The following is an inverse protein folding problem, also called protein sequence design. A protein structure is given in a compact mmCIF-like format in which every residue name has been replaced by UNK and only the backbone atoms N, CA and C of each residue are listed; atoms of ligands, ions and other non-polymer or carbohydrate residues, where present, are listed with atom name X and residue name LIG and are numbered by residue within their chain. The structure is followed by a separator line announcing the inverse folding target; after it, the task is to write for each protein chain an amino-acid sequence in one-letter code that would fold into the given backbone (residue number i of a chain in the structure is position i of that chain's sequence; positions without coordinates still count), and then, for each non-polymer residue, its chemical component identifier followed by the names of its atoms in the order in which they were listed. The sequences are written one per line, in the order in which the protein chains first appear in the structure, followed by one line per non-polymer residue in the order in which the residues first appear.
data_IF_540246768333
#
_entry.id   IF_540246768333
#
_cell.length_a   1.000
_cell.length_b   1.000
_cell.length_c   1.000
_cell.angle_alpha   90.00
_cell.angle_beta   90.00
_cell.angle_gamma   90.00
#
_symmetry.space_group_name_H-M   'P 1'
#
loop_
_entity.id
_entity.type
_entity.pdbx_description
1 polymer ?
#
# COMPACT_ATOMS: atom_id res chain seq x y z
N UNK A 1 -14.82 27.78 -9.34
CA UNK A 1 -14.98 26.55 -9.46
C UNK A 1 -13.44 26.25 -9.11
N UNK A 2 -12.78 25.90 -8.19
CA UNK A 2 -11.76 25.40 -7.87
C UNK A 2 -11.06 24.20 -8.20
N UNK A 3 -10.73 24.18 -8.99
CA UNK A 3 -9.79 22.74 -9.85
C UNK A 3 -8.90 22.47 -9.40
N UNK A 4 -8.19 21.55 -8.66
CA UNK A 4 -6.88 21.11 -7.77
C UNK A 4 -6.72 20.08 -8.63
N UNK A 5 -5.42 20.62 -8.99
CA UNK A 5 -4.44 19.60 -9.87
C UNK A 5 -2.96 19.00 -8.93
N UNK A 6 -3.43 17.75 -8.23
CA UNK A 6 -2.28 17.55 -7.78
C UNK A 6 -1.53 16.02 -8.57
N UNK A 7 -0.38 16.45 -9.13
CA UNK A 7 0.05 15.23 -10.32
C UNK A 7 1.17 14.73 -9.40
N UNK A 8 0.61 13.48 -8.80
CA UNK A 8 1.51 12.21 -8.90
C UNK A 8 1.51 11.19 -10.06
N UNK A 9 2.90 11.80 -10.55
CA UNK A 9 2.79 10.74 -11.76
C UNK A 9 3.44 9.66 -11.17
N UNK A 10 3.33 8.23 -12.01
CA UNK A 10 4.04 7.10 -11.90
C UNK A 10 5.32 7.10 -12.14
N UNK A 11 5.99 5.82 -11.09
CA UNK A 11 7.41 5.89 -10.84
C UNK A 11 7.93 5.59 -12.33
N UNK A 12 8.62 7.01 -12.18
CA UNK A 12 9.19 6.57 -13.86
C UNK A 12 10.58 5.57 -14.25
N UNK A 13 11.29 5.84 -12.96
CA UNK A 13 12.39 4.98 -12.41
C UNK A 13 12.21 4.24 -11.36
N UNK A 14 12.19 2.48 -11.32
CA UNK A 14 12.49 1.44 -10.51
C UNK A 14 13.80 0.84 -10.59
N UNK A 15 13.91 1.01 -8.83
CA UNK A 15 15.27 0.53 -8.74
C UNK A 15 15.06 -1.07 -8.08
N UNK A 16 15.55 -1.88 -8.17
CA UNK A 16 16.05 -3.87 -7.66
C UNK A 16 16.54 -3.07 -6.86
N UNK A 17 16.58 -3.99 -5.81
CA UNK A 17 17.10 -4.10 -4.32
C UNK A 17 16.64 -5.77 -3.85
N UNK A 18 17.99 -6.40 -3.61
CA UNK A 18 18.27 -7.79 -3.63
C UNK A 18 18.48 -8.19 -2.16
N UNK A 19 17.55 -9.07 -1.88
CA UNK A 19 17.56 -9.53 -0.46
C UNK A 19 17.57 -11.00 -0.06
N UNK A 20 18.97 -11.67 0.32
CA UNK A 20 18.84 -12.99 0.38
C UNK A 20 17.31 -13.93 1.58
N UNK A 21 17.10 -14.41 0.38
CA UNK A 21 16.20 -15.23 1.32
C UNK A 21 17.28 -17.10 2.13
N UNK A 22 16.65 -16.96 3.55
CA UNK A 22 17.36 -17.39 4.59
C UNK A 22 16.64 -19.49 4.88
N UNK A 23 15.48 -19.23 3.76
CA UNK A 23 14.51 -20.55 4.32
C UNK A 23 15.37 -21.98 4.48
N UNK A 24 16.67 -22.43 3.78
CA UNK A 24 17.52 -23.47 4.23
C UNK A 24 18.50 -23.24 5.82
N UNK A 25 18.18 -21.97 6.14
CA UNK A 25 19.39 -21.75 7.52
C UNK A 25 18.85 -22.21 8.58
N UNK A 26 19.21 -23.42 9.66
CA UNK A 26 18.68 -23.83 10.74
C UNK A 26 17.96 -22.64 11.51
N UNK A 27 18.50 -21.42 11.51
CA UNK A 27 17.64 -20.63 12.41
C UNK A 27 16.29 -20.42 11.74
N UNK A 28 16.13 -20.12 10.30
CA UNK A 28 14.89 -19.66 9.82
C UNK A 28 13.81 -21.02 10.68
N UNK A 29 13.89 -22.33 10.36
CA UNK A 29 13.25 -23.06 11.05
C UNK A 29 12.90 -22.94 11.83
N UNK A 30 13.75 -22.90 13.11
CA UNK A 30 13.54 -22.97 14.45
C UNK A 30 12.64 -21.45 14.89
N UNK A 31 13.32 -20.36 14.36
CA UNK A 31 12.47 -19.03 14.50
C UNK A 31 10.48 -19.21 14.17
N UNK A 32 10.60 -19.90 12.75
CA UNK A 32 9.45 -20.02 12.24
C UNK A 32 8.28 -20.92 13.49
N UNK A 33 8.65 -22.26 13.94
CA UNK A 33 8.36 -23.24 14.97
C UNK A 33 8.36 -22.35 16.23
N UNK A 34 8.91 -21.58 16.95
CA UNK A 34 9.05 -20.97 17.88
C UNK A 34 7.83 -19.80 17.71
N UNK A 35 7.99 -19.12 16.79
CA UNK A 35 6.76 -18.27 16.60
C UNK A 35 5.38 -18.56 16.61
N UNK A 36 5.27 -19.55 15.64
CA UNK A 36 3.88 -20.24 16.04
C UNK A 36 3.61 -21.08 17.30
N UNK A 37 4.47 -21.18 18.11
CA UNK A 37 4.07 -21.73 19.34
C UNK A 37 3.89 -20.68 20.87
N UNK A 38 4.50 -19.61 20.35
CA UNK A 38 4.69 -18.29 20.80
C UNK A 38 3.28 -17.65 20.72
N UNK A 39 2.91 -17.68 19.41
CA UNK A 39 1.33 -17.17 19.61
C UNK A 39 -0.08 -18.16 19.69
N UNK A 40 0.78 -19.35 20.15
CA UNK A 40 -0.42 -20.33 21.03
C UNK A 40 -0.84 -20.87 19.77
N UNK A 41 -0.54 -20.96 18.61
CA UNK A 41 -1.37 -21.35 17.21
C UNK A 41 -1.62 -22.91 17.87
N UNK A 42 -2.70 -23.62 18.10
CA UNK A 42 -2.82 -24.86 18.60
C UNK A 42 -2.62 -25.98 17.24
N UNK A 43 -1.93 -27.15 18.14
CA UNK A 43 -1.41 -28.13 16.94
C UNK A 43 -2.33 -28.32 15.57
N UNK A 44 -3.42 -28.53 15.31
CA UNK A 44 -4.30 -28.52 14.44
C UNK A 44 -4.73 -27.59 13.51
N UNK A 45 -4.54 -26.39 13.84
CA UNK A 45 -4.48 -25.24 13.34
C UNK A 45 -2.99 -25.02 12.01
N UNK A 46 -1.80 -25.78 12.79
CA UNK A 46 -0.62 -25.42 12.06
C UNK A 46 -0.53 -26.21 11.04
N UNK A 47 -1.46 -27.48 10.55
CA UNK A 47 -1.75 -27.93 9.07
C UNK A 47 -2.98 -27.11 8.17
N UNK A 48 -3.86 -26.13 8.90
CA UNK A 48 -4.07 -25.21 7.91
C UNK A 48 -2.88 -24.13 7.41
N UNK A 49 -2.53 -23.81 5.84
CA UNK A 49 -1.91 -22.77 5.54
C UNK A 49 -2.45 -21.29 5.67
N UNK A 50 -3.57 -21.15 5.99
CA UNK A 50 -3.96 -20.01 5.86
C UNK A 50 -4.22 -19.35 7.35
N UNK A 51 -4.20 -20.42 7.88
CA UNK A 51 -4.07 -19.96 9.96
C UNK A 51 -2.80 -19.81 10.07
N UNK A 52 -1.91 -20.69 9.67
CA UNK A 52 -0.40 -20.63 9.73
C UNK A 52 0.13 -18.99 8.87
N UNK A 53 -0.36 -18.72 7.72
CA UNK A 53 -0.21 -17.02 7.16
C UNK A 53 -0.80 -16.04 7.80
N UNK A 54 -2.17 -16.29 8.01
CA UNK A 54 -2.05 -15.23 9.07
C UNK A 54 -1.87 -15.28 10.72
N UNK A 55 -1.15 -15.95 11.30
CA UNK A 55 -0.44 -15.78 11.99
C UNK A 55 0.71 -15.32 11.75
N UNK A 56 1.71 -15.83 11.05
CA UNK A 56 3.16 -15.15 10.59
C UNK A 56 2.88 -13.97 10.12
N UNK A 57 1.96 -13.14 9.59
CA UNK A 57 1.71 -12.14 9.41
C UNK A 57 1.75 -11.01 10.92
N UNK A 58 0.69 -11.74 11.82
CA UNK A 58 0.94 -11.34 12.88
C UNK A 58 2.41 -10.99 13.70
N UNK A 59 3.03 -12.19 13.63
CA UNK A 59 4.12 -12.57 14.39
C UNK A 59 5.22 -11.88 13.91
N UNK A 60 5.52 -11.40 12.94
CA UNK A 60 6.29 -10.89 12.01
C UNK A 60 6.90 -9.23 12.18
N UNK A 61 5.65 -8.79 13.02
CA UNK A 61 5.73 -7.27 13.57
C UNK A 61 5.61 -7.48 14.62
N UNK A 62 5.97 -6.65 15.67
CA UNK A 62 6.14 -6.71 17.51
C UNK A 62 4.89 -5.75 17.80
N UNK A 63 4.31 -5.42 17.00
CA UNK A 63 2.97 -4.07 17.58
C UNK A 63 1.86 -5.22 18.80
N UNK A 64 1.72 -6.12 18.70
CA UNK A 64 0.79 -6.62 19.45
C UNK A 64 1.36 -6.85 20.58
N UNK A 65 0.46 -7.65 21.67
CA UNK A 65 1.04 -8.00 23.00
C UNK A 65 1.53 -9.27 23.26
N UNK A 66 1.53 -10.26 22.26
CA UNK A 66 2.58 -11.34 21.84
C UNK A 66 3.91 -11.05 21.76
N UNK A 67 4.41 -9.44 20.77
CA UNK A 67 5.12 -9.46 20.61
C UNK A 67 5.22 -10.12 19.26
N UNK A 68 6.55 -10.14 18.17
CA UNK A 68 7.02 -10.13 17.32
C UNK A 68 8.27 -10.31 17.15
N UNK A 69 8.77 -10.70 16.06
CA UNK A 69 10.40 -9.92 15.55
C UNK A 69 10.51 -8.66 14.75
N UNK A 70 9.97 -8.02 14.15
CA UNK A 70 10.50 -6.44 13.63
C UNK A 70 9.56 -5.07 14.79
N UNK A 71 10.24 -4.69 14.75
CA UNK A 71 9.33 -2.96 15.09
C UNK A 71 9.77 -2.34 13.64
N UNK A 72 8.83 -1.74 13.66
CA UNK A 72 8.63 -0.74 12.36
C UNK A 72 8.85 1.02 12.33
N UNK A 73 9.25 1.34 12.07
CA UNK A 73 9.51 2.53 11.95
C UNK A 73 10.04 3.75 10.14
N UNK A 74 9.19 4.75 10.31
CA UNK A 74 8.88 5.14 9.14
C UNK A 74 9.55 6.90 8.89
N UNK A 75 9.88 7.35 9.99
CA UNK A 75 10.99 8.92 10.43
C UNK A 75 12.23 8.93 10.00
N UNK A 76 13.16 9.26 9.89
CA UNK A 76 14.68 9.77 9.70
C UNK A 76 15.99 9.46 10.72
N UNK A 77 15.18 9.19 12.18
CA UNK A 77 16.39 8.83 13.01
C UNK A 77 16.32 8.02 14.18
N UNK A 78 17.18 7.09 13.15
CA UNK A 78 17.69 5.99 14.39
C UNK A 78 18.46 6.32 15.13
N UNK A 79 18.42 5.76 16.30
CA UNK A 79 19.52 5.42 17.52
C UNK A 79 20.89 4.96 17.11
N UNK A 80 22.16 5.31 17.46
CA UNK A 80 22.79 4.61 17.47
C UNK A 80 23.23 3.10 17.11
N UNK A 81 22.55 2.62 17.95
CA UNK A 81 23.00 0.95 18.57
C UNK A 81 21.85 -0.01 17.18
N UNK A 82 21.21 0.94 16.85
CA UNK A 82 19.94 0.40 15.66
C UNK A 82 20.30 0.32 14.48
N UNK A 83 19.67 -0.82 13.80
CA UNK A 83 19.57 -0.80 12.41
C UNK A 83 18.50 -0.12 11.35
N UNK A 84 19.26 0.73 10.63
CA UNK A 84 18.56 1.60 10.00
C UNK A 84 17.43 0.39 8.70
N UNK A 85 16.43 0.56 8.32
CA UNK A 85 15.73 -0.17 7.53
C UNK A 85 16.52 -0.67 6.44
N UNK A 86 17.06 0.51 5.43
CA UNK A 86 18.00 0.60 4.50
C UNK A 86 19.31 -0.52 4.73
N UNK A 87 19.40 -0.72 5.53
CA UNK A 87 21.25 -1.56 6.03
C UNK A 87 20.70 -3.27 5.72
N UNK A 88 19.66 -3.72 6.14
CA UNK A 88 19.54 -5.00 6.41
C UNK A 88 20.00 -5.70 4.65
N UNK A 89 20.64 -6.22 4.42
CA UNK A 89 20.82 -7.17 3.16
C UNK A 89 20.18 -8.73 3.27
N UNK A 90 19.63 -8.92 3.79
CA UNK A 90 18.97 -10.23 4.04
C UNK A 90 18.23 -10.61 5.37
N UNK A 91 17.33 -11.56 5.59
CA UNK A 91 16.74 -12.15 6.75
C UNK A 91 17.13 -13.06 7.45
N UNK A 92 18.24 -13.92 7.14
CA UNK A 92 19.50 -14.23 7.94
C UNK A 92 19.70 -13.34 9.35
N UNK A 93 20.80 -12.51 9.26
CA UNK A 93 20.95 -11.40 10.18
C UNK A 93 19.77 -11.28 10.96
N UNK A 94 18.54 -10.60 10.88
CA UNK A 94 17.06 -10.57 11.60
C UNK A 94 17.06 -11.62 12.33
N UNK A 95 16.74 -12.98 11.90
CA UNK A 95 16.38 -14.04 12.74
C UNK A 95 17.36 -14.00 13.87
N UNK A 96 18.84 -14.23 13.01
CA UNK A 96 19.75 -14.43 14.33
C UNK A 96 20.13 -13.42 15.30
N UNK A 97 19.98 -12.21 15.37
CA UNK A 97 20.08 -11.25 16.26
C UNK A 97 18.33 -11.37 17.33
N UNK A 98 17.40 -11.74 16.20
CA UNK A 98 15.79 -12.37 16.98
C UNK A 98 16.30 -13.61 17.89
N UNK A 99 16.73 -14.52 17.18
CA UNK A 99 16.93 -15.94 17.99
C UNK A 99 17.76 -15.86 18.94
N UNK A 100 18.94 -14.97 19.08
CA UNK A 100 19.67 -14.88 20.44
C UNK A 100 18.84 -14.41 21.59
N UNK A 101 18.07 -13.33 21.75
CA UNK A 101 17.59 -12.27 22.01
C UNK A 101 16.10 -12.59 22.66
N UNK A 102 15.52 -13.73 21.85
CA UNK A 102 14.11 -13.63 21.38
C UNK A 102 13.32 -12.30 22.16
N UNK A 103 13.65 -11.09 21.37
CA UNK A 103 13.24 -10.21 21.24
C UNK A 103 13.24 -9.20 20.03
N UNK A 104 12.51 -8.18 19.90
CA UNK A 104 12.20 -7.31 18.87
C UNK A 104 13.54 -6.86 18.12
N UNK A 105 13.84 -6.89 16.83
CA UNK A 105 14.82 -6.59 16.08
C UNK A 105 14.32 -5.06 15.37
N UNK A 106 15.30 -3.71 15.86
CA UNK A 106 15.14 -2.36 15.68
C UNK A 106 16.09 -1.98 14.68
N UNK A 107 15.76 -1.73 13.16
CA UNK A 107 13.94 -1.72 12.48
C UNK A 107 14.02 -2.02 11.17
N UNK A 108 12.40 -1.89 11.04
CA UNK A 108 12.15 -2.41 9.58
C UNK A 108 11.50 -1.36 8.63
N UNK A 109 10.74 -1.65 7.53
CA UNK A 109 10.11 -1.11 6.52
C UNK A 109 9.34 -2.33 5.76
N UNK A 110 8.50 -1.59 5.17
CA UNK A 110 7.77 -2.80 4.43
C UNK A 110 8.13 -4.07 3.68
N UNK A 111 9.62 -3.57 2.79
CA UNK A 111 10.36 -4.93 2.10
C UNK A 111 11.30 -5.63 3.22
N UNK A 112 11.34 -4.91 4.38
CA UNK A 112 12.03 -5.46 5.58
C UNK A 112 10.98 -7.03 6.03
N UNK A 113 9.75 -6.55 6.52
CA UNK A 113 8.89 -7.47 6.95
C UNK A 113 8.49 -8.19 5.73
N UNK A 114 8.31 -8.08 4.46
CA UNK A 114 8.04 -8.79 3.10
C UNK A 114 8.95 -10.09 2.90
N UNK A 115 10.40 -9.55 3.39
CA UNK A 115 11.73 -10.12 3.47
C UNK A 115 11.66 -11.28 4.33
N UNK A 116 11.45 -10.90 5.66
CA UNK A 116 11.15 -11.86 6.84
C UNK A 116 10.01 -13.00 6.73
N UNK A 117 8.67 -12.76 6.39
CA UNK A 117 7.56 -13.46 6.10
C UNK A 117 7.88 -14.56 4.80
N UNK A 118 8.28 -13.60 3.73
CA UNK A 118 9.02 -14.94 2.65
C UNK A 118 9.72 -15.74 2.45
N UNK A 119 11.11 -15.58 4.11
CA UNK A 119 11.74 -16.59 4.47
C UNK A 119 10.89 -17.41 5.57
N UNK A 120 10.18 -17.00 6.58
CA UNK A 120 9.39 -17.92 7.57
C UNK A 120 8.59 -18.79 6.50
N UNK A 121 8.06 -18.51 5.48
CA UNK A 121 6.89 -19.52 5.73
C UNK A 121 7.09 -20.10 4.38
N UNK A 122 8.68 -20.05 3.66
CA UNK A 122 9.31 -20.80 2.65
C UNK A 122 9.83 -21.38 3.64
N UNK A 123 10.29 -20.95 4.23
CA UNK A 123 11.06 -22.39 5.43
C UNK A 123 9.90 -23.85 5.92
N UNK A 124 8.70 -23.30 5.84
CA UNK A 124 7.49 -24.69 6.37
C UNK A 124 6.93 -25.13 5.14
N UNK A 125 7.54 -24.34 3.86
CA UNK A 125 7.11 -25.51 2.69
C UNK A 125 5.29 -24.96 2.17
N UNK A 126 5.73 -23.60 2.70
CA UNK A 126 4.03 -22.79 2.06
C UNK A 126 5.05 -21.38 0.57
N UNK A 127 4.16 -22.07 -0.47
CA UNK A 127 4.62 -20.95 -1.52
C UNK A 127 4.74 -19.51 -1.21
N UNK A 128 5.47 -18.99 -1.60
CA UNK A 128 5.21 -17.56 -0.83
C UNK A 128 6.29 -16.66 -1.97
N UNK A 129 6.11 -15.56 -2.16
CA UNK A 129 6.68 -14.70 -3.05
C UNK A 129 6.21 -12.88 -2.48
N UNK A 130 7.32 -12.10 -2.68
CA UNK A 130 7.20 -10.77 -2.14
C UNK A 130 6.50 -10.40 -3.26
N UNK A 131 5.86 -9.36 -3.33
CA UNK A 131 5.06 -8.37 -4.28
C UNK A 131 5.27 -7.09 -3.95
N UNK A 132 5.26 -6.05 -4.95
CA UNK A 132 5.53 -4.40 -4.45
C UNK A 132 4.51 -3.66 -5.62
N UNK A 133 3.87 -3.13 -4.83
CA UNK A 133 2.73 -2.28 -5.36
C UNK A 133 3.22 -1.07 -6.05
N UNK A 134 3.28 -0.04 -6.71
CA UNK A 134 3.20 1.40 -6.81
C UNK A 134 2.27 2.25 -6.55
N UNK A 135 2.28 2.88 -6.06
CA UNK A 135 1.12 4.46 -5.57
C UNK A 135 0.73 3.62 -4.88
N UNK A 136 0.57 2.60 -4.08
CA UNK A 136 -0.38 1.76 -2.85
C UNK A 136 -0.55 2.83 -2.23
N UNK A 137 -2.23 2.89 -2.14
CA UNK A 137 -2.87 3.38 -1.27
C UNK A 137 -2.69 3.31 0.20
N UNK A 138 -3.08 3.56 1.43
CA UNK A 138 -3.51 3.63 2.63
C UNK A 138 -4.90 3.90 3.20
N UNK A 139 -6.08 2.77 2.47
CA UNK A 139 -7.45 3.64 3.26
C UNK A 139 -7.61 3.08 4.80
N UNK A 140 -7.85 4.13 5.63
CA UNK A 140 -8.00 4.28 6.99
C UNK A 140 -9.32 4.16 7.63
N UNK A 141 -10.15 4.13 7.05
CA UNK A 141 -12.39 4.24 7.21
C UNK A 141 -12.66 3.07 6.19
N UNK A 142 -11.87 2.52 5.20
CA UNK A 142 -12.59 1.36 4.54
C UNK A 142 -13.51 2.19 3.57
N UNK A 143 -13.54 3.41 3.29
CA UNK A 143 -14.19 4.00 2.18
C UNK A 143 -14.21 2.84 0.86
N UNK A 144 -12.72 2.50 0.79
CA UNK A 144 -12.48 2.58 -0.46
C UNK A 144 -12.29 3.21 -1.67
N UNK A 145 -12.00 4.38 -0.89
CA UNK A 145 -11.45 5.51 -1.53
C UNK A 145 -10.81 6.21 -0.87
N UNK A 146 -9.22 6.58 -1.15
CA UNK A 146 -8.63 7.40 -1.06
C UNK A 146 -8.67 8.83 -1.11
N UNK A 147 -8.78 9.15 0.72
CA UNK A 147 -9.66 11.19 0.71
C UNK A 147 -8.64 11.93 0.70
N UNK A 148 -8.53 12.94 0.21
CA UNK A 148 -7.74 14.07 0.22
C UNK A 148 -8.89 15.15 0.61
N UNK A 149 -8.88 16.09 1.75
CA UNK A 149 -9.55 16.99 2.07
C UNK A 149 -8.63 18.46 1.90
N UNK A 150 -10.05 19.58 1.87
CA UNK A 150 -9.14 20.49 1.52
C UNK A 150 -10.12 21.83 2.22
N UNK A 151 -10.14 23.25 3.26
CA UNK A 151 -10.53 24.26 3.68
C UNK A 151 -11.12 24.60 2.29
N UNK A 152 -12.07 25.69 2.46
CA UNK A 152 -12.32 26.54 1.63
C UNK A 152 -11.58 27.54 0.50
N UNK A 153 -10.48 27.81 1.21
CA UNK A 153 -9.02 28.54 1.32
C UNK A 153 -8.31 27.46 0.24
N UNK A 154 -8.10 26.15 0.01
CA UNK A 154 -7.50 25.52 -0.60
C UNK A 154 -6.13 24.93 0.25
N UNK A 155 -6.58 24.71 1.62
CA UNK A 155 -5.33 24.04 2.46
C UNK A 155 -5.67 22.83 3.06
N UNK A 156 -5.03 21.99 2.80
CA UNK A 156 -4.79 20.74 2.94
C UNK A 156 -5.12 20.49 4.59
N UNK A 157 -6.05 19.77 4.70
CA UNK A 157 -6.64 19.04 6.10
C UNK A 157 -5.97 17.68 6.08
N UNK A 158 -4.85 17.82 6.49
CA UNK A 158 -4.05 16.75 6.47
C UNK A 158 -3.95 15.40 7.65
N UNK A 159 -5.30 15.96 8.64
CA UNK A 159 -5.16 14.78 9.71
C UNK A 159 -6.60 14.19 9.21
N UNK A 160 -7.29 14.44 8.23
CA UNK A 160 -8.66 14.05 7.70
C UNK A 160 -7.68 12.98 6.45
N UNK A 161 -6.65 13.14 5.79
CA UNK A 161 -6.13 12.73 4.73
C UNK A 161 -6.04 11.17 5.13
N UNK A 162 -5.95 10.29 4.01
CA UNK A 162 -4.96 9.16 3.71
C UNK A 162 -4.04 9.46 2.88
N UNK A 163 -3.22 8.37 3.19
CA UNK A 163 -1.52 8.26 2.43
C UNK A 163 -1.88 7.28 1.18
N UNK A 164 -0.81 7.58 0.42
CA UNK A 164 -0.48 7.32 -1.24
C UNK A 164 1.46 6.62 -0.58
N UNK A 165 1.56 5.66 -0.43
CA UNK A 165 3.15 5.41 -0.52
C UNK A 165 3.60 5.08 -1.94
N UNK A 166 4.98 6.01 -2.15
CA UNK A 166 5.46 5.84 -3.33
C UNK A 166 5.07 4.18 -4.11
N UNK A 167 5.72 3.21 -3.40
CA UNK A 167 5.69 1.94 -3.27
C UNK A 167 5.20 1.47 -2.27
N UNK A 168 4.20 0.12 -1.73
CA UNK A 168 4.40 -0.77 -0.66
C UNK A 168 4.57 -2.61 -0.96
N UNK A 169 5.09 -3.06 -0.37
CA UNK A 169 5.48 -4.55 -0.39
C UNK A 169 4.69 -5.34 0.43
N UNK A 170 4.25 -6.21 0.27
CA UNK A 170 3.76 -7.31 0.56
C UNK A 170 4.44 -8.77 0.20
N UNK A 171 3.24 -10.02 0.63
CA UNK A 171 3.36 -11.55 0.12
C UNK A 171 2.18 -11.59 -0.29
N UNK A 172 2.10 -13.04 -0.98
CA UNK A 172 1.53 -13.82 -1.82
C UNK A 172 1.84 -15.02 -1.64
N UNK A 173 0.98 -16.00 -0.81
CA UNK A 173 1.29 -17.33 -0.32
C UNK A 173 -0.28 -18.31 -1.48
N UNK A 174 0.92 -19.58 -1.57
CA UNK A 174 -0.16 -19.74 -2.79
C UNK A 174 -1.27 -21.07 -1.76
N UNK A 175 -2.32 -20.75 -1.60
CA UNK A 175 -2.65 -22.53 -1.21
C UNK A 175 -4.67 -22.11 -1.95
N UNK A 176 -5.22 -23.49 -1.25
CA UNK A 176 -6.70 -23.66 -1.22
C UNK A 176 -7.82 -22.70 -0.12
N UNK A 177 -8.60 -22.63 -0.65
CA UNK A 177 -9.50 -21.83 -0.15
C UNK A 177 -10.81 -22.45 -0.02
N UNK A 178 -11.04 -23.79 0.76
CA UNK A 178 -11.91 -24.26 1.20
C UNK A 178 -13.13 -23.69 1.76
N UNK A 179 -12.70 -22.80 2.77
CA UNK A 179 -13.71 -21.31 3.37
C UNK A 179 -13.91 -20.44 2.58
N UNK A 180 -13.72 -20.29 1.40
CA UNK A 180 -14.27 -19.33 0.34
C UNK A 180 -15.54 -19.82 -0.70
N UNK A 181 -16.24 -19.34 -1.44
CA UNK A 181 -16.85 -19.85 -2.80
C UNK A 181 -15.90 -20.37 -3.78
N UNK A 182 -16.38 -21.15 -4.18
CA UNK A 182 -15.73 -22.09 -5.94
C UNK A 182 -14.63 -20.68 -6.70
N UNK A 183 -13.56 -20.90 -7.08
CA UNK A 183 -12.76 -20.05 -7.80
C UNK A 183 -11.91 -18.98 -7.15
N UNK A 184 -11.80 -19.54 -5.86
CA UNK A 184 -10.80 -18.24 -4.83
C UNK A 184 -9.54 -18.63 -4.87
N UNK A 185 -9.04 -19.97 -4.69
CA UNK A 185 -7.59 -20.54 -4.89
C UNK A 185 -6.77 -20.03 -5.24
N UNK A 186 -5.12 -20.39 -5.17
CA UNK A 186 -4.00 -20.04 -5.80
C UNK A 186 -3.27 -19.00 -4.78
N UNK A 187 -2.81 -17.96 -5.47
CA UNK A 187 -2.42 -16.63 -4.90
C UNK A 187 -3.34 -15.84 -3.82
N UNK A 188 -2.98 -15.86 -2.41
CA UNK A 188 -3.58 -14.86 -1.79
C UNK A 188 -2.01 -13.97 -0.93
N UNK A 189 -2.79 -12.94 -1.06
CA UNK A 189 -1.95 -11.33 -0.82
C UNK A 189 -2.20 -11.19 1.09
N UNK A 190 -1.25 -11.02 1.71
CA UNK A 190 -1.05 -10.93 3.33
C UNK A 190 0.12 -10.10 3.65
N UNK A 191 -0.05 -9.29 4.51
CA UNK A 191 0.92 -8.38 5.05
C UNK A 191 1.50 -8.69 5.86
N UNK A 192 2.34 -8.08 6.71
CA UNK A 192 3.19 -8.12 8.07
C UNK A 192 3.43 -6.42 8.21
N UNK A 193 3.35 -5.79 7.24
CA UNK A 193 3.54 -4.54 7.67
C UNK A 193 2.27 -3.56 8.66
N UNK A 194 2.62 -3.49 10.10
CA UNK A 194 1.83 -3.42 10.53
C UNK A 194 0.92 -2.07 10.42
N UNK A 195 0.02 -1.53 9.27
CA UNK A 195 -1.06 -0.71 9.16
C UNK A 195 -1.74 -0.46 9.39
N UNK A 196 -2.78 -1.36 9.42
CA UNK A 196 -4.42 -1.50 10.36
C UNK A 196 -4.25 -3.22 10.90
N UNK A 197 -5.66 -2.60 11.91
CA UNK A 197 -5.69 -3.95 12.45
C UNK A 197 -7.03 -4.72 12.12
N UNK A 198 -6.45 -6.08 12.16
CA UNK A 198 -7.74 -7.35 11.76
C UNK A 198 -7.64 -7.92 12.81
N UNK A 199 -9.64 -7.92 13.34
CA UNK A 199 -10.01 -8.16 14.58
C UNK A 199 -9.36 -8.08 16.31
N UNK A 200 -8.26 -6.74 15.59
CA UNK A 200 -7.71 -5.48 17.31
C UNK A 200 -6.69 -6.31 16.77
N UNK A 201 -5.82 -7.13 16.18
CA UNK A 201 -4.31 -7.34 15.87
C UNK A 201 -3.89 -6.77 14.65
N UNK A 202 -2.96 -6.44 14.44
CA UNK A 202 -1.99 -5.91 13.62
C UNK A 202 -1.13 -6.59 12.20
N UNK A 203 -2.19 -7.30 11.23
CA UNK A 203 -2.11 -8.56 10.49
C UNK A 203 -2.88 -7.80 9.31
N UNK A 204 -2.65 -8.66 8.23
CA UNK A 204 -3.38 -8.55 6.72
C UNK A 204 -3.36 -9.97 6.48
N UNK A 205 -4.62 -9.54 5.64
CA UNK A 205 -4.69 -11.42 5.02
C UNK A 205 -4.80 -12.30 5.46
N UNK A 206 -5.12 -13.75 5.05
CA UNK A 206 -5.05 -14.18 3.50
C UNK A 206 -6.29 -13.46 2.88
N UNK A 207 -6.03 -12.41 2.21
CA UNK A 207 -7.36 -12.14 0.97
C UNK A 207 -6.69 -12.81 -0.42
N UNK A 208 -7.98 -13.15 -1.23
CA UNK A 208 -7.94 -14.27 -2.23
C UNK A 208 -7.44 -12.69 -3.70
N UNK A 209 -6.70 -13.13 -4.27
CA UNK A 209 -6.16 -12.21 -5.38
C UNK A 209 -7.58 -12.18 -6.13
N UNK A 210 -8.08 -13.07 -6.68
CA UNK A 210 -9.23 -13.02 -7.61
C UNK A 210 -10.69 -12.43 -7.23
N UNK A 211 -10.38 -12.69 -5.37
CA UNK A 211 -11.71 -11.68 -4.75
C UNK A 211 -11.26 -10.32 -4.98
N UNK A 212 -10.02 -9.53 -4.70
CA UNK A 212 -9.74 -8.35 -4.60
C UNK A 212 -9.89 -8.09 -6.29
N UNK A 213 -9.02 -8.81 -7.83
CA UNK A 213 -9.86 -8.25 -8.88
C UNK A 213 -11.23 -8.06 -9.21
N UNK A 214 -11.89 -9.26 -8.39
CA UNK A 214 -13.65 -8.87 -8.58
C UNK A 214 -13.93 -7.99 -7.68
N UNK A 215 -13.53 -7.35 -6.75
CA UNK A 215 -14.17 -6.43 -5.65
C UNK A 215 -14.91 -7.37 -4.50
N UNK A 216 -14.50 -7.94 -4.45
CA UNK A 216 -15.25 -8.90 -3.85
C UNK A 216 -15.09 -8.88 -2.11
N UNK A 217 -14.96 -7.81 -1.74
CA UNK A 217 -14.42 -6.99 -0.24
C UNK A 217 -14.92 -7.49 0.68
N UNK A 218 -16.14 -8.21 0.74
CA UNK A 218 -17.08 -8.84 1.91
C UNK A 218 -16.67 -10.19 2.35
N UNK A 219 -15.33 -10.94 1.35
CA UNK A 219 -15.03 -11.77 1.54
C UNK A 219 -13.71 -11.60 2.67
N UNK A 220 -13.55 -12.82 3.60
CA UNK A 220 -12.29 -13.14 4.23
C UNK A 220 -11.20 -13.29 3.91
N UNK A 221 -9.94 -12.90 4.29
CA UNK A 221 -9.49 -11.54 5.37
C UNK A 221 -9.03 -10.57 4.72
N UNK A 222 -9.81 -9.49 5.14
CA UNK A 222 -9.34 -7.95 4.84
C UNK A 222 -9.17 -8.02 3.13
N UNK A 223 -9.89 -8.23 2.74
CA UNK A 223 -9.91 -7.91 1.35
C UNK A 223 -10.58 -6.88 0.40
N UNK A 224 -11.06 -5.88 1.46
CA UNK A 224 -11.78 -4.69 1.63
C UNK A 224 -10.21 -3.44 1.54
N UNK A 225 -9.26 -3.68 2.52
CA UNK A 225 -7.89 -3.01 2.61
C UNK A 225 -7.15 -3.28 1.62
N UNK A 226 -6.93 -4.41 1.05
CA UNK A 226 -5.96 -5.43 -0.26
C UNK A 226 -6.41 -3.94 -1.13
N UNK A 227 -7.90 -4.51 -1.56
CA UNK A 227 -8.35 -3.59 -2.94
C UNK A 227 -8.52 -2.21 -2.99
N UNK A 228 -8.40 -1.77 -1.73
CA UNK A 228 -8.10 -0.11 -1.44
C UNK A 228 -7.02 0.08 -1.88
N UNK A 229 -5.87 -0.51 -1.25
CA UNK A 229 -4.28 -0.28 -1.87
C UNK A 229 -4.24 -0.35 -3.41
N UNK A 230 -5.05 -0.91 -3.77
CA UNK A 230 -4.88 -1.44 -5.55
C UNK A 230 -5.70 -0.60 -6.41
N UNK A 231 -6.59 -0.60 -6.07
CA UNK A 231 -8.21 0.12 -7.01
C UNK A 231 -8.53 1.22 -6.44
N UNK A 232 -8.44 1.78 -5.10
CA UNK A 232 -8.84 3.04 -4.45
C UNK A 232 -8.90 4.10 -5.60
N UNK A 233 -10.45 4.29 -5.75
CA UNK A 233 -10.64 6.18 -6.89
C UNK A 233 -9.93 6.95 -5.56
N UNK A 234 -8.91 7.85 -5.67
CA UNK A 234 -8.53 9.27 -5.49
C UNK A 234 -9.64 10.27 -5.42
N UNK A 235 -10.60 10.36 -3.95
CA UNK A 235 -10.82 11.76 -3.95
C UNK A 235 -10.94 12.62 -3.29
N UNK A 236 -11.10 13.76 -3.74
CA UNK A 236 -10.72 15.25 -3.55
C UNK A 236 -11.74 15.94 -2.76
N UNK A 237 -12.14 16.24 -1.76
CA UNK A 237 -13.09 17.08 -0.89
C UNK A 237 -12.83 18.77 -0.50
N UNK A 238 -13.71 19.11 -0.60
CA UNK A 238 -14.00 20.37 -0.12
C UNK A 238 -14.79 20.67 1.25
N UNK A 239 -14.26 20.55 2.57
CA UNK A 239 -14.32 20.72 3.78
C UNK A 239 -14.93 22.26 4.07
N UNK A 240 -16.46 22.48 4.16
CA UNK A 240 -16.86 23.83 4.30
C UNK A 240 -16.55 23.99 5.90
N UNK A 241 -16.44 25.31 6.87
CA UNK A 241 -16.96 25.41 8.00
C UNK A 241 -18.02 24.70 8.83
N UNK A 242 -19.06 24.70 8.41
CA UNK A 242 -19.93 23.90 8.98
C UNK A 242 -19.87 22.35 9.18
N UNK A 243 -18.54 21.65 8.57
CA UNK A 243 -18.13 20.42 8.44
C UNK A 243 -19.14 19.78 7.14
N UNK A 244 -19.78 20.06 6.37
CA UNK A 244 -20.00 19.57 5.50
C UNK A 244 -18.97 19.12 4.32
N UNK A 245 -19.09 18.27 3.72
CA UNK A 245 -18.07 17.34 2.80
C UNK A 245 -18.74 17.75 1.23
N UNK A 246 -17.59 18.20 0.32
CA UNK A 246 -18.14 18.32 -1.19
C UNK A 246 -16.96 17.90 -1.85
N UNK A 247 -17.41 16.77 -3.06
CA UNK A 247 -16.22 16.07 -4.09
C UNK A 247 -16.21 17.21 -4.94
N UNK A 248 -15.08 17.60 -5.06
CA UNK A 248 -14.08 18.56 -5.90
C UNK A 248 -13.47 17.82 -7.10
N UNK A 249 -13.20 16.50 -6.87
CA UNK A 249 -12.12 15.62 -8.05
C UNK A 249 -12.25 14.29 -7.41
N UNK A 250 -12.31 13.75 -9.17
CA UNK A 250 -12.46 11.97 -8.56
C UNK A 250 -10.67 11.26 -9.76
N UNK A 251 -9.94 11.27 -9.14
CA UNK A 251 -8.81 10.34 -9.95
C UNK A 251 -8.83 8.88 -10.21
N UNK A 252 -9.50 8.25 -11.20
CA UNK A 252 -9.58 7.09 -10.91
C UNK A 252 -8.57 6.19 -11.16
N UNK A 253 -7.41 6.40 -11.63
CA UNK A 253 -6.80 6.00 -12.39
C UNK A 253 -4.80 6.34 -11.73
N UNK A 254 -4.84 6.41 -10.71
CA UNK A 254 -3.55 6.71 -9.99
C UNK A 254 -3.08 5.62 -8.82
N UNK A 255 -4.02 4.94 -8.47
CA UNK A 255 -3.75 3.77 -7.04
C UNK A 255 -3.27 2.60 -8.42
N UNK A 256 -2.43 1.88 -7.67
CA UNK A 256 -2.17 0.77 -7.80
C UNK A 256 -1.56 0.29 -9.09
N UNK A 257 -0.05 0.54 -9.33
CA UNK A 257 0.72 0.39 -10.60
C UNK A 257 1.61 -0.46 -10.63
N UNK A 258 2.26 -1.38 -11.70
CA UNK A 258 3.05 -1.74 -11.92
C UNK A 258 3.36 -2.37 -10.53
N UNK A 259 2.12 -3.77 -10.20
CA UNK A 259 2.12 -4.86 -9.64
C UNK A 259 3.19 -5.17 -9.72
N UNK A 260 4.21 -5.77 -8.86
CA UNK A 260 5.66 -6.60 -9.85
C UNK A 260 6.26 -7.51 -8.50
N UNK A 261 6.60 -8.74 -9.65
CA UNK A 261 7.40 -9.49 -8.79
C UNK A 261 8.66 -10.22 -9.19
N UNK A 262 9.03 -10.74 -8.71
CA UNK A 262 10.45 -11.59 -8.97
C UNK A 262 10.04 -12.95 -9.83
N UNK A 263 10.80 -12.73 -11.49
CA UNK A 263 10.63 -13.97 -12.22
C UNK A 263 10.66 -15.57 -11.46
N UNK A 264 9.88 -16.61 -11.92
CA UNK A 264 10.23 -17.65 -11.74
C UNK A 264 11.92 -18.23 -12.94
N UNK A 265 13.12 -18.24 -12.07
CA UNK A 265 13.99 -18.88 -12.62
C UNK A 265 15.20 -17.27 -12.73
N UNK A 266 14.62 -16.17 -12.80
CA UNK A 266 15.62 -14.98 -13.24
C UNK A 266 15.02 -14.11 -12.39
N UNK A 267 15.90 -13.03 -12.64
CA UNK A 267 16.08 -11.50 -11.18
C UNK A 267 15.11 -10.33 -12.51
N UNK A 268 14.71 -10.98 -13.67
CA UNK A 268 13.79 -10.30 -14.29
C UNK A 268 12.25 -9.58 -13.08
N UNK A 269 12.38 -8.33 -13.75
CA UNK A 269 10.43 -8.42 -13.31
C UNK A 269 9.54 -8.78 -13.77
N UNK A 270 8.65 -9.42 -13.23
CA UNK A 270 7.20 -9.84 -13.43
C UNK A 270 6.06 -9.02 -13.31
N UNK A 271 5.67 -8.26 -14.42
CA UNK A 271 4.21 -7.35 -13.92
C UNK A 271 2.90 -8.13 -13.97
N UNK A 272 2.05 -8.36 -12.58
CA UNK A 272 1.37 -9.05 -11.98
C UNK A 272 0.04 -7.88 -11.34
N UNK A 273 0.27 -6.30 -12.31
CA UNK A 273 -0.79 -6.13 -11.79
C UNK A 273 -2.31 -6.67 -12.53
N UNK A 274 -2.01 -6.92 -13.57
CA UNK A 274 -3.97 -7.83 -14.43
C UNK A 274 -3.90 -8.71 -13.14
N UNK A 275 -3.28 -9.59 -12.61
CA UNK A 275 -3.76 -10.44 -11.43
C UNK A 275 -4.17 -9.73 -10.37
N UNK A 276 -4.34 -8.38 -10.06
CA UNK A 276 -5.31 -7.47 -9.22
C UNK A 276 -6.15 -6.79 -9.29
N UNK A 277 -5.73 -6.61 -10.76
CA UNK A 277 -7.07 -5.84 -11.03
C UNK A 277 -7.23 -5.61 -12.57
N UNK A 278 -8.96 -5.27 -13.42
CA UNK A 278 -8.54 -5.20 -14.84
C UNK A 278 -8.23 -3.77 -15.24
N UNK A 279 -7.60 -4.21 -16.54
CA UNK A 279 -7.19 -2.62 -17.10
C UNK A 279 -8.39 -1.78 -17.35
N UNK A 280 -7.57 -0.44 -16.39
CA UNK A 280 -7.90 0.94 -16.35
C UNK A 280 -9.11 1.33 -17.23
N UNK A 281 -10.42 1.65 -16.94
CA UNK A 281 -11.34 2.57 -18.07
C UNK A 281 -11.90 0.97 -18.63
N UNK A 282 -11.60 -0.05 -18.71
CA UNK A 282 -12.61 -1.13 -18.49
C UNK A 282 -13.64 -0.84 -17.66
N UNK A 283 -14.78 -2.00 -18.71
CA UNK A 283 -16.50 -2.19 -18.27
C UNK A 283 -16.01 -2.89 -16.96
N UNK A 284 -14.98 -4.22 -16.70
CA UNK A 284 -15.14 -4.90 -16.25
C UNK A 284 -14.39 -4.22 -14.53
N UNK A 285 -13.43 -3.18 -15.00
CA UNK A 285 -12.65 -2.42 -13.48
C UNK A 285 -13.56 -1.62 -12.97
N UNK A 286 -14.87 -0.96 -13.83
CA UNK A 286 -15.70 -0.25 -12.83
C UNK A 286 -16.65 -1.03 -12.59
N UNK A 287 -16.99 -2.34 -12.97
CA UNK A 287 -18.10 -3.02 -11.94
C UNK A 287 -17.13 -3.80 -10.75
N UNK A 288 -15.98 -3.68 -11.00
CA UNK A 288 -15.30 -4.17 -9.56
C UNK A 288 -15.05 -2.98 -8.47
N UNK A 289 -14.86 -1.95 -8.89
CA UNK A 289 -15.05 -0.74 -8.00
C UNK A 289 -16.38 -0.64 -7.68
N UNK A 290 -17.45 -0.76 -8.28
CA UNK A 290 -18.51 -0.53 -8.31
C UNK A 290 -19.32 -1.58 -6.97
N UNK A 291 -18.54 -2.80 -7.51
CA UNK A 291 -19.10 -3.91 -6.48
C UNK A 291 -18.34 -3.75 -5.31
N UNK A 292 -17.01 -2.99 -5.39
CA UNK A 292 -16.64 -3.30 -3.40
C UNK A 292 -17.07 -1.55 -2.98
N UNK A 293 -17.60 -0.67 -3.62
CA UNK A 293 -18.30 0.65 -3.25
C UNK A 293 -19.78 0.31 -2.58
N UNK A 294 -20.41 -0.45 -2.90
CA UNK A 294 -21.33 -1.10 -2.22
C UNK A 294 -21.28 -1.74 -0.50
N UNK A 295 -20.17 -2.01 -0.47
CA UNK A 295 -19.41 -2.35 0.96
C UNK A 295 -18.79 -1.03 1.88
N UNK A 296 -18.57 -0.29 0.85
CA UNK A 296 -17.80 0.63 1.33
C UNK A 296 -18.75 1.22 2.90
N UNK A 297 -17.69 2.41 3.64
CA UNK A 297 -18.36 3.17 4.49
C UNK A 297 -19.10 4.32 4.15
N UNK A 298 -18.83 4.76 3.02
CA UNK A 298 -19.10 6.07 2.05
C UNK A 298 -20.05 5.83 0.71
N UNK A 299 -20.63 4.36 0.81
CA UNK A 299 -22.07 4.31 -0.19
C UNK A 299 -22.64 5.20 -0.54
N UNK A 300 -23.21 6.13 0.62
CA UNK A 300 -24.29 6.61 0.33
C UNK A 300 -24.53 8.21 0.20
N UNK A 301 -22.88 8.43 -0.29
CA UNK A 301 -22.27 9.98 -0.15
C UNK A 301 -22.24 9.70 -1.88
N UNK A 302 -22.48 10.74 -2.74
CA UNK A 302 -22.86 11.00 -4.11
C UNK A 302 -21.02 11.30 -4.91
N UNK A 303 -20.09 10.25 -4.55
CA UNK A 303 -18.66 10.35 -4.76
C UNK A 303 -18.75 10.78 -6.49
N UNK A 304 -19.61 10.33 -7.23
CA UNK A 304 -19.06 10.13 -8.75
C UNK A 304 -20.13 11.17 -9.20
N UNK A 305 -20.66 12.02 -8.77
CA UNK A 305 -21.64 12.68 -9.20
C UNK A 305 -20.94 14.04 -9.80
N UNK A 306 -19.78 14.00 -10.23
CA UNK A 306 -19.57 15.37 -10.51
C UNK A 306 -19.51 16.35 -11.60
N UNK A 307 -19.59 17.21 -11.72
CA UNK A 307 -19.81 18.35 -13.09
C UNK A 307 -18.52 18.21 -13.78
N UNK A 308 -18.52 18.40 -15.28
CA UNK A 308 -17.85 18.18 -16.19
C UNK A 308 -16.79 19.20 -16.07
N UNK A 309 -15.83 18.91 -16.28
CA UNK A 309 -14.42 19.83 -16.21
C UNK A 309 -14.00 20.67 -17.12
N UNK A 310 -14.26 22.14 -17.47
CA UNK A 310 -14.14 23.06 -18.70
C UNK A 310 -12.44 22.93 -18.97
N UNK A 311 -11.50 23.13 -17.93
CA UNK A 311 -10.55 23.04 -17.90
C UNK A 311 -9.70 21.74 -17.32
N UNK A 312 -8.82 20.91 -18.26
CA UNK A 312 -7.61 19.97 -18.02
C UNK A 312 -6.25 20.34 -17.77
N UNK A 313 -6.33 19.64 -16.53
CA UNK A 313 -4.65 20.66 -16.03
C UNK A 313 -3.55 19.17 -15.68
N UNK A 314 -2.21 20.10 -16.11
CA UNK A 314 -1.58 18.49 -16.31
C UNK A 314 0.35 19.05 -15.97
N UNK A 315 0.93 18.41 -15.40
CA UNK A 315 1.92 18.87 -14.86
C UNK A 315 3.56 18.40 -15.56
N UNK A 316 4.12 19.43 -16.56
CA UNK A 316 5.93 18.60 -16.89
C UNK A 316 6.57 18.15 -16.08
N UNK A 317 7.11 17.61 -15.92
CA UNK A 317 8.54 17.33 -15.06
C UNK A 317 9.43 16.46 -15.72
N UNK A 318 10.43 16.97 -15.76
CA UNK A 318 11.81 16.08 -15.88
C UNK A 318 12.27 14.43 -15.55
N UNK A 319 12.39 13.53 -16.45
CA UNK A 319 12.23 12.29 -15.93
C UNK A 319 13.50 12.24 -14.84
N UNK A 320 14.53 12.38 -14.82
CA UNK A 320 15.49 12.16 -14.03
C UNK A 320 16.19 13.42 -13.52
N UNK A 321 15.88 13.82 -12.49
CA UNK A 321 17.24 15.16 -11.76
C UNK A 321 18.51 14.69 -10.49
N UNK A 322 19.24 14.10 -10.63
CA UNK A 322 20.08 13.96 -9.97
C UNK A 322 20.09 14.95 -8.72
N UNK A 323 21.08 14.54 -7.81
CA UNK A 323 20.69 15.36 -6.69
C UNK A 323 21.52 16.63 -6.44
N UNK A 324 20.99 17.52 -6.25
CA UNK A 324 22.50 18.80 -5.96
C UNK A 324 21.59 19.88 -7.44
N UNK A 325 20.78 19.32 -8.43
CA UNK A 325 20.63 19.81 -9.81
C UNK A 325 19.33 20.70 -9.68
N UNK A 326 19.57 21.55 -10.74
CA UNK A 326 17.62 22.40 -10.36
C UNK A 326 16.73 21.44 -11.35
N UNK A 327 15.41 21.66 -10.64
CA UNK A 327 13.99 20.82 -10.94
C UNK A 327 13.48 21.35 -11.53
N UNK A 328 12.88 21.97 -12.79
CA UNK A 328 12.21 22.54 -13.92
C UNK A 328 10.49 21.60 -13.44
N UNK A 329 9.71 22.81 -13.15
CA UNK A 329 8.17 21.98 -13.59
C UNK A 329 7.29 22.90 -14.14
N UNK A 330 6.36 22.61 -15.33
CA UNK A 330 5.83 23.32 -15.90
C UNK A 330 3.91 22.61 -15.37
N UNK A 331 2.98 23.56 -14.99
CA UNK A 331 1.58 23.65 -15.21
C UNK A 331 1.21 23.60 -16.70
N UNK A 332 0.47 23.01 -17.23
CA UNK A 332 -0.63 22.66 -18.57
C UNK A 332 -1.83 23.03 -17.97
N UNK A 333 -2.08 23.92 -18.55
CA UNK A 333 -3.65 24.33 -18.67
C UNK A 333 -4.06 23.77 -20.19
N UNK A 334 -5.56 23.60 -20.09
CA UNK A 334 -6.41 23.62 -21.58
C UNK A 334 -7.84 23.45 -20.83
N UNK A 335 -8.16 24.67 -21.18
CA UNK A 335 -9.55 24.68 -21.84
C UNK A 335 -10.34 23.87 -22.89
N UNK A 336 -11.41 23.20 -22.45
CA UNK A 336 -11.73 22.52 -23.10
C UNK A 336 -13.18 22.73 -23.65
N UNK A 337 -13.58 23.90 -23.44
CA UNK A 337 -15.01 24.95 -24.37
C UNK A 337 -14.70 26.17 -24.68
N UNK A 338 -15.64 26.81 -25.37
CA UNK A 338 -15.16 27.81 -26.17
C UNK A 338 -15.48 29.08 -25.36
N UNK A 339 -16.20 29.00 -23.70
CA UNK A 339 -15.97 30.34 -22.63
C UNK A 339 -14.64 30.44 -22.23
N UNK A 340 -14.22 31.78 -22.44
CA UNK A 340 -13.24 32.34 -21.61
C UNK A 340 -13.69 31.88 -20.26
N UNK A 341 -11.89 31.66 -19.41
CA UNK A 341 -12.05 31.14 -17.84
C UNK A 341 -11.22 31.95 -17.79
N UNK A 342 -11.25 32.56 -16.39
CA UNK A 342 -10.37 32.75 -15.08
C UNK A 342 -9.87 32.26 -14.34
N UNK A 343 -8.69 31.72 -14.27
CA UNK A 343 -7.98 30.65 -12.96
C UNK A 343 -7.19 31.43 -12.32
N UNK A 344 -7.54 31.59 -10.90
CA UNK A 344 -6.87 31.78 -9.91
C UNK A 344 -6.10 30.55 -8.83
N UNK A 345 -4.98 30.05 -8.47
CA UNK A 345 -4.34 28.94 -8.89
C UNK A 345 -2.90 28.98 -7.52
N UNK A 346 -2.47 27.79 -6.85
CA UNK A 346 -1.82 27.84 -6.16
C UNK A 346 -0.40 26.36 -6.49
N UNK A 347 0.53 26.55 -6.83
CA UNK A 347 1.66 25.96 -6.92
C UNK A 347 2.29 25.43 -5.21
N UNK A 348 2.29 24.51 -4.63
CA UNK A 348 3.53 24.23 -3.84
C UNK A 348 4.19 23.01 -4.20
N UNK A 349 5.78 22.97 -3.88
CA UNK A 349 6.32 21.65 -3.91
C UNK A 349 6.77 21.93 -2.85
N UNK A 350 6.99 20.34 -2.10
CA UNK A 350 7.19 19.60 -0.88
C UNK A 350 8.37 18.79 -0.69
N UNK A 351 9.05 18.73 0.17
CA UNK A 351 9.63 17.64 0.47
C UNK A 351 8.91 16.32 1.25
N UNK A 352 9.06 14.80 0.86
CA UNK A 352 8.33 13.93 1.72
C UNK A 352 9.16 12.84 1.92
N UNK A 353 8.74 11.76 2.50
CA UNK A 353 8.82 10.48 3.12
C UNK A 353 8.52 9.31 1.55
N UNK A 354 8.91 8.40 1.77
CA UNK A 354 8.43 7.94 0.64
C UNK A 354 6.73 6.97 0.88
N UNK A 355 6.77 7.15 2.06
CA UNK A 355 4.94 6.88 2.21
C UNK A 355 4.11 8.02 1.67
N UNK A 356 4.40 9.08 1.28
CA UNK A 356 3.93 10.38 0.44
C UNK A 356 3.39 10.91 2.00
N UNK A 357 4.45 11.12 2.89
CA UNK A 357 4.14 12.30 3.99
C UNK A 357 5.13 13.12 4.03
N UNK A 358 4.37 14.49 3.83
CA UNK A 358 5.60 15.41 3.90
C UNK A 358 5.91 15.67 4.67
N UNK A 359 7.41 16.29 4.97
CA UNK A 359 8.18 16.78 5.62
C UNK A 359 8.32 18.16 5.61
N UNK A 360 8.42 19.04 4.55
CA UNK A 360 8.78 20.13 4.59
C UNK A 360 8.21 20.98 2.92
N UNK A 361 7.79 22.42 3.77
CA UNK A 361 7.59 22.97 1.77
C UNK A 361 9.09 23.38 1.49
N UNK A 362 9.10 23.47 0.15
CA UNK A 362 10.23 23.86 -0.64
C UNK A 362 9.87 25.24 -1.21
N UNK A 363 8.90 25.89 -1.74
CA UNK A 363 8.58 26.48 -2.40
C UNK A 363 7.48 26.72 -3.07
N UNK A 364 6.72 27.78 -2.91
CA UNK A 364 4.52 28.31 -3.32
C UNK A 364 4.96 29.55 -4.00
N UNK A 365 3.85 29.30 -4.90
CA UNK A 365 3.90 30.44 -5.49
C UNK A 365 2.18 30.08 -6.35
N UNK A 366 1.72 32.17 -6.44
CA UNK A 366 -0.01 31.65 -6.20
C UNK A 366 0.24 32.34 -7.98
N UNK A 367 -0.92 31.93 -8.63
CA UNK A 367 -1.07 32.25 -10.26
C UNK A 367 -2.63 33.24 -10.52
#
# INVERSE_FOLDING_TARGET
MTAGAFGWELPRNTVECHGTSAQFEDVSLNSCLWLLERAQLVTGARANPLRVTRCISAMANFNDKDGGVLYGRWDSNYPKDTTPPTAWSGSVAILEQFWQKKNVVKFAQCWVFSGLVTTLLRTIGIPTRSVTNFASAHDSDASMTIDFHFDEDGKPLKELDDSVWNFHVWNESWFKRPDLPGGHDGWQAHDATPQETSEGVFRCGPASVKAVKQGEVYLPFDTNFVFAEVNGDRVFWEVEENGAMKVIRVDKKCIGKMISTKSVGSDKRDDITHEYKHPEGSIQERRAVEMAHKYSSRKDQAIYRLPIEDVKFSFELPDEVPIGKNVSVALKMKNSTYQSRTIRGKMTGMIGFYTGISCKDLKRGDF
#
